data_IF_132764507833
#
_entry.id   IF_132764507833
#
_cell.length_a   1.000
_cell.length_b   1.000
_cell.length_c   1.000
_cell.angle_alpha   90.00
_cell.angle_beta   90.00
_cell.angle_gamma   90.00
#
_symmetry.space_group_name_H-M   'P 1'
#
loop_
_entity.id
_entity.type
_entity.pdbx_description
1 polymer ?
#
# COMPACT_ATOMS: atom_id res chain seq x y z
N UNK A 1 -0.52 -20.16 -62.39
CA UNK A 1 -1.14 -21.03 -62.14
C UNK A 1 -0.07 -21.34 -60.28
N UNK A 2 -0.29 -20.72 -59.37
CA UNK A 2 -1.31 -19.98 -58.81
C UNK A 2 -1.61 -21.13 -57.50
N UNK A 3 -1.22 -20.41 -56.42
CA UNK A 3 -1.15 -21.76 -55.05
C UNK A 3 -0.35 -20.98 -53.83
N UNK A 4 -0.65 -19.73 -53.36
CA UNK A 4 -0.24 -19.17 -52.17
C UNK A 4 -0.62 -19.94 -50.83
N UNK A 5 0.64 -19.87 -49.87
CA UNK A 5 -0.03 -20.35 -48.74
C UNK A 5 -1.16 -19.66 -47.88
N UNK A 6 -2.36 -20.79 -48.13
CA UNK A 6 -3.59 -20.10 -47.01
C UNK A 6 -3.38 -20.05 -45.60
N UNK A 7 -3.92 -18.97 -45.26
CA UNK A 7 -3.96 -18.27 -44.26
C UNK A 7 -4.95 -19.27 -43.29
N UNK A 8 -4.62 -19.66 -41.77
CA UNK A 8 -5.99 -19.93 -40.55
C UNK A 8 -4.58 -19.61 -39.54
N UNK A 9 -4.67 -18.31 -38.21
CA UNK A 9 -6.14 -17.38 -38.02
C UNK A 9 -6.43 -18.42 -36.93
N UNK A 10 -5.30 -18.42 -35.62
CA UNK A 10 -6.24 -19.15 -34.24
C UNK A 10 -4.89 -19.56 -33.25
N UNK A 11 -4.38 -18.57 -32.89
CA UNK A 11 -3.19 -18.80 -31.94
C UNK A 11 -3.96 -19.06 -31.00
N UNK A 12 -3.75 -20.62 -30.72
CA UNK A 12 -4.41 -21.06 -29.34
C UNK A 12 -4.01 -20.62 -27.81
N UNK A 13 -4.62 -20.10 -26.96
CA UNK A 13 -4.95 -19.66 -25.64
C UNK A 13 -4.12 -21.03 -25.03
N UNK A 14 -4.11 -22.24 -25.32
CA UNK A 14 -3.18 -23.30 -24.83
C UNK A 14 -1.70 -23.45 -25.04
N UNK A 15 -1.46 -22.39 -26.19
CA UNK A 15 -0.10 -22.32 -26.53
C UNK A 15 1.18 -21.43 -25.65
N UNK A 16 0.02 -20.47 -25.45
CA UNK A 16 0.60 -19.31 -24.92
C UNK A 16 1.13 -19.68 -23.38
N UNK A 17 -0.03 -20.38 -22.46
CA UNK A 17 -0.02 -20.69 -21.50
C UNK A 17 1.41 -21.61 -20.90
N UNK A 18 1.15 -22.59 -22.12
CA UNK A 18 2.37 -23.83 -22.08
C UNK A 18 3.61 -23.09 -22.53
N UNK A 19 3.72 -22.07 -23.03
CA UNK A 19 5.03 -21.34 -23.71
C UNK A 19 5.81 -20.75 -22.77
N UNK A 20 4.96 -19.79 -22.61
CA UNK A 20 5.09 -18.50 -21.31
C UNK A 20 4.51 -18.72 -20.16
N UNK A 21 3.36 -18.37 -20.08
CA UNK A 21 2.84 -18.80 -18.54
C UNK A 21 3.76 -19.41 -17.23
N UNK A 22 2.98 -20.85 -17.87
CA UNK A 22 4.09 -22.16 -17.17
C UNK A 22 5.26 -21.81 -16.73
N UNK A 23 6.30 -20.99 -17.35
CA UNK A 23 7.68 -20.66 -16.96
C UNK A 23 7.49 -19.76 -16.24
N UNK A 24 6.66 -18.51 -16.63
CA UNK A 24 6.61 -17.18 -15.53
C UNK A 24 6.18 -17.50 -13.73
N UNK A 25 4.88 -18.74 -14.01
CA UNK A 25 4.64 -18.75 -12.63
C UNK A 25 6.04 -19.74 -11.69
N UNK A 26 6.68 -20.10 -12.08
CA UNK A 26 7.80 -21.05 -11.88
C UNK A 26 8.91 -20.20 -11.25
N UNK A 27 9.16 -19.42 -12.33
CA UNK A 27 9.86 -18.47 -11.06
C UNK A 27 9.67 -17.64 -10.47
N UNK A 28 8.43 -16.99 -10.54
CA UNK A 28 7.56 -16.26 -9.53
C UNK A 28 7.85 -16.77 -8.56
N UNK A 29 6.84 -17.87 -8.39
CA UNK A 29 6.89 -19.08 -7.40
C UNK A 29 8.12 -19.07 -6.64
N UNK A 30 9.29 -19.51 -7.29
CA UNK A 30 10.73 -19.65 -6.64
C UNK A 30 11.37 -18.20 -6.30
N UNK A 31 10.93 -17.10 -6.94
CA UNK A 31 11.47 -16.08 -6.38
C UNK A 31 10.69 -15.85 -4.57
N UNK A 32 8.97 -15.92 -4.44
CA UNK A 32 8.39 -15.99 -3.62
C UNK A 32 9.08 -16.58 -2.90
N UNK A 33 9.66 -17.78 -2.47
CA UNK A 33 10.16 -18.79 -1.52
C UNK A 33 11.82 -18.43 -1.53
N UNK A 34 12.08 -17.80 -2.19
CA UNK A 34 13.44 -17.42 -2.02
C UNK A 34 13.33 -16.36 -0.68
N UNK A 35 12.62 -14.79 -1.37
CA UNK A 35 12.29 -13.76 -0.28
C UNK A 35 11.28 -14.27 0.66
N UNK A 36 10.62 -15.20 1.07
CA UNK A 36 10.13 -15.51 1.97
C UNK A 36 10.12 -16.40 3.50
N UNK A 37 11.30 -17.00 3.27
CA UNK A 37 11.47 -18.21 3.50
C UNK A 37 12.69 -18.22 4.63
N UNK A 38 13.29 -16.60 4.85
CA UNK A 38 14.62 -16.44 5.90
C UNK A 38 15.88 -17.02 5.30
N UNK A 39 16.06 -17.93 4.46
CA UNK A 39 17.01 -18.60 4.13
C UNK A 39 18.15 -18.16 3.45
N UNK A 40 17.90 -16.40 2.90
CA UNK A 40 19.21 -16.10 2.31
C UNK A 40 18.84 -14.44 3.63
N UNK A 41 20.35 -13.86 3.75
CA UNK A 41 20.16 -12.74 4.52
C UNK A 41 20.16 -11.99 3.32
N UNK A 42 19.35 -10.74 3.24
CA UNK A 42 19.02 -9.89 2.16
C UNK A 42 20.14 -8.80 2.09
N UNK A 43 19.95 -8.51 3.50
CA UNK A 43 21.37 -7.08 3.70
C UNK A 43 22.60 -7.45 3.83
N UNK A 44 22.80 -8.50 3.39
CA UNK A 44 24.31 -8.97 2.70
C UNK A 44 24.32 -8.23 1.42
N UNK A 45 23.43 -8.25 0.20
CA UNK A 45 23.58 -7.48 -1.12
C UNK A 45 23.91 -6.53 -0.67
N UNK A 46 23.39 -5.33 -0.11
CA UNK A 46 23.37 -4.24 0.24
C UNK A 46 24.97 -4.00 0.52
N UNK A 47 25.33 -4.70 1.73
CA UNK A 47 26.57 -4.73 2.83
C UNK A 47 27.97 -4.90 0.93
N UNK A 48 27.54 -5.99 0.19
CA UNK A 48 28.69 -6.02 -0.94
C UNK A 48 28.41 -4.82 -2.22
N UNK A 49 27.48 -4.50 -2.11
CA UNK A 49 26.72 -3.03 -3.45
C UNK A 49 26.43 -4.44 -4.54
N UNK A 50 26.21 -5.69 -4.41
CA UNK A 50 25.39 -6.55 -5.32
C UNK A 50 24.15 -5.99 -5.76
N UNK A 51 23.71 -5.95 -6.95
CA UNK A 51 22.58 -5.63 -7.58
C UNK A 51 22.05 -6.93 -7.64
N UNK A 52 22.19 -7.95 -7.76
CA UNK A 52 20.88 -8.99 -8.22
C UNK A 52 19.82 -9.35 -7.48
N UNK A 53 19.83 -8.87 -6.50
CA UNK A 53 18.40 -9.36 -5.89
C UNK A 53 17.68 -7.90 -6.52
N UNK A 54 17.73 -6.69 -6.89
CA UNK A 54 17.60 -5.70 -7.13
C UNK A 54 16.79 -6.06 -8.55
N UNK A 55 17.66 -6.88 -9.20
CA UNK A 55 17.72 -7.15 -11.05
C UNK A 55 16.52 -8.19 -11.04
N UNK A 56 16.48 -9.37 -9.90
CA UNK A 56 15.27 -10.41 -9.79
C UNK A 56 14.08 -9.88 -9.63
N UNK A 57 14.14 -8.86 -8.48
CA UNK A 57 12.80 -8.37 -8.27
C UNK A 57 12.33 -7.57 -9.43
N UNK A 58 13.23 -6.59 -10.31
CA UNK A 58 13.09 -5.62 -11.57
C UNK A 58 12.45 -6.56 -12.52
N UNK A 59 12.92 -7.96 -12.74
CA UNK A 59 12.85 -8.78 -13.71
C UNK A 59 11.22 -9.48 -13.53
N UNK A 60 11.29 -9.81 -12.01
CA UNK A 60 9.52 -10.49 -11.44
C UNK A 60 8.60 -9.65 -11.62
N UNK A 61 8.86 -8.31 -11.46
CA UNK A 61 8.12 -7.54 -11.90
C UNK A 61 7.60 -7.05 -13.15
N UNK A 62 8.61 -6.94 -14.02
CA UNK A 62 8.28 -6.81 -15.74
C UNK A 62 7.40 -8.07 -16.15
N UNK A 63 8.05 -9.70 -15.88
CA UNK A 63 6.78 -10.53 -15.98
C UNK A 63 5.37 -10.42 -15.50
N UNK A 64 5.59 -9.70 -14.02
CA UNK A 64 4.14 -9.84 -13.49
C UNK A 64 3.30 -8.54 -14.33
N UNK A 65 3.72 -7.72 -14.75
CA UNK A 65 3.42 -7.01 -15.65
C UNK A 65 2.70 -7.41 -17.12
N UNK A 66 3.65 -8.42 -17.79
CA UNK A 66 3.21 -8.35 -18.77
C UNK A 66 2.43 -9.69 -19.13
N UNK A 67 1.00 -10.25 -17.90
CA UNK A 67 0.47 -10.56 -18.03
C UNK A 67 -0.75 -9.63 -18.37
N UNK A 68 -1.69 -9.74 -19.02
CA UNK A 68 -2.75 -9.06 -18.93
C UNK A 68 -3.95 -9.70 -18.10
N UNK A 69 -4.30 -8.62 -16.98
CA UNK A 69 -5.48 -8.99 -15.83
C UNK A 69 -6.37 -9.81 -16.04
N UNK A 70 -6.74 -10.38 -17.80
CA UNK A 70 -7.71 -10.69 -18.16
C UNK A 70 -7.36 -12.62 -18.16
N UNK A 71 -5.76 -12.74 -18.49
CA UNK A 71 -5.49 -13.84 -18.67
C UNK A 71 -5.30 -14.35 -16.58
N UNK A 72 -4.79 -13.22 -16.09
CA UNK A 72 -4.20 -13.71 -14.93
C UNK A 72 -5.73 -13.94 -14.20
N UNK A 73 -7.03 -13.94 -14.40
CA UNK A 73 -8.43 -14.88 -13.75
C UNK A 73 -8.18 -15.88 -14.27
N UNK A 74 -8.33 -15.92 -15.93
CA UNK A 74 -8.34 -17.46 -16.49
C UNK A 74 -7.30 -18.76 -15.98
N UNK A 75 -6.13 -18.69 -15.65
CA UNK A 75 -5.45 -19.44 -14.42
C UNK A 75 -5.21 -19.36 -13.31
N UNK A 76 -5.32 -20.49 -12.26
CA UNK A 76 -5.62 -20.23 -10.93
C UNK A 76 -4.27 -20.08 -10.39
N UNK A 77 -3.43 -21.48 -11.28
CA UNK A 77 -1.94 -21.44 -10.65
C UNK A 77 -1.00 -19.68 -10.92
N UNK A 78 -1.24 -19.71 -12.12
CA UNK A 78 -0.56 -18.04 -12.52
C UNK A 78 -1.12 -16.88 -11.45
N UNK A 79 -2.37 -16.75 -11.31
CA UNK A 79 -2.88 -16.14 -10.61
C UNK A 79 -2.18 -16.52 -8.89
N UNK A 80 -2.13 -17.53 -8.20
CA UNK A 80 -1.79 -17.55 -6.72
C UNK A 80 -0.42 -17.44 -6.70
N UNK A 81 0.60 -17.43 -8.00
CA UNK A 81 1.51 -16.93 -7.58
C UNK A 81 1.93 -15.98 -8.32
N UNK A 82 1.55 -15.25 -9.12
CA UNK A 82 1.13 -13.51 -9.09
C UNK A 82 0.71 -13.11 -7.62
N UNK A 83 -0.24 -12.99 -7.00
CA UNK A 83 -0.32 -12.49 -6.02
C UNK A 83 0.21 -12.56 -4.76
N UNK A 84 0.94 -14.14 -5.07
CA UNK A 84 1.81 -14.58 -3.39
C UNK A 84 3.14 -14.09 -3.27
N UNK A 85 3.73 -13.78 -5.04
CA UNK A 85 4.80 -12.58 -4.93
C UNK A 85 4.51 -11.44 -4.68
N UNK A 86 3.52 -11.01 -4.96
CA UNK A 86 3.25 -9.60 -4.48
C UNK A 86 3.11 -8.87 -3.43
N UNK A 87 2.40 -10.27 -2.71
CA UNK A 87 2.37 -9.99 -1.53
C UNK A 87 3.47 -9.82 -0.46
N UNK A 88 4.50 -10.94 -1.25
CA UNK A 88 5.56 -11.20 -0.81
C UNK A 88 6.83 -10.05 -0.42
N UNK A 89 6.41 -8.76 -2.07
CA UNK A 89 7.30 -8.32 -2.26
C UNK A 89 7.21 -6.98 -1.59
N UNK A 90 5.52 -6.93 -0.81
CA UNK A 90 5.12 -5.66 0.12
C UNK A 90 5.66 -5.44 1.09
N UNK A 91 5.50 -7.11 1.91
CA UNK A 91 5.83 -7.64 3.12
C UNK A 91 7.46 -6.97 3.26
N UNK A 92 8.45 -8.06 2.29
CA UNK A 92 9.90 -7.35 2.43
C UNK A 92 10.73 -6.66 2.04
N UNK A 93 10.62 -5.97 0.57
CA UNK A 93 10.46 -5.15 0.18
C UNK A 93 10.11 -3.45 -0.86
N UNK A 94 9.05 -3.17 0.15
CA UNK A 94 8.27 -2.15 -0.19
C UNK A 94 8.64 -1.06 -0.73
N UNK A 95 10.07 -0.88 -0.72
CA UNK A 95 10.87 0.41 -0.58
C UNK A 95 11.21 0.35 -2.55
N UNK A 96 11.20 -1.21 -2.91
CA UNK A 96 11.48 -1.73 -4.39
C UNK A 96 10.47 -1.10 -5.02
N UNK A 97 9.06 -1.71 -4.26
CA UNK A 97 7.95 -0.90 -5.24
C UNK A 97 7.46 0.49 -5.20
N UNK A 98 7.92 0.91 -4.47
CA UNK A 98 7.45 2.64 -3.98
C UNK A 98 8.65 3.35 -4.98
N UNK A 99 10.11 2.60 -5.28
CA UNK A 99 10.87 3.23 -6.10
C UNK A 99 10.61 2.84 -7.53
N UNK A 100 9.30 2.09 -8.16
CA UNK A 100 9.18 2.19 -9.12
C UNK A 100 8.00 3.49 -9.78
N UNK A 101 8.26 3.93 -10.69
CA UNK A 101 7.60 4.60 -11.92
C UNK A 101 5.78 4.66 -11.58
N UNK A 102 5.19 5.83 -11.62
CA UNK A 102 3.87 5.96 -11.26
C UNK A 102 2.76 5.36 -12.04
N UNK A 103 3.17 5.05 -13.09
CA UNK A 103 2.26 3.71 -14.36
C UNK A 103 1.96 2.53 -13.50
N UNK A 104 3.62 2.26 -13.72
CA UNK A 104 3.56 0.86 -12.73
C UNK A 104 3.06 0.40 -11.07
N UNK A 105 3.31 1.20 -10.31
CA UNK A 105 2.70 1.16 -9.30
C UNK A 105 1.23 1.47 -9.11
N UNK A 106 0.67 2.11 -10.50
CA UNK A 106 -1.06 2.01 -10.21
C UNK A 106 -1.45 1.14 -10.79
N UNK A 107 -0.28 0.15 -11.55
CA UNK A 107 -1.09 -0.87 -12.51
C UNK A 107 -0.63 -2.07 -11.13
N UNK A 108 0.60 -2.34 -10.70
CA UNK A 108 0.14 -2.68 -9.24
C UNK A 108 -0.74 -2.88 -8.37
N UNK A 109 -1.40 -1.64 -7.97
CA UNK A 109 -2.37 -1.33 -6.70
C UNK A 109 -3.66 -1.59 -7.30
N UNK A 110 -4.14 -1.28 -8.91
CA UNK A 110 -5.02 -1.75 -9.11
C UNK A 110 -5.39 -3.52 -9.54
N UNK A 111 -4.23 -4.20 -9.63
CA UNK A 111 -4.10 -5.08 -9.52
C UNK A 111 -4.65 -5.73 -8.38
N UNK A 112 -3.78 -5.36 -7.19
CA UNK A 112 -4.35 -5.58 -5.75
C UNK A 112 -5.72 -5.49 -5.86
N UNK A 113 -6.10 -4.59 -5.80
CA UNK A 113 -7.76 -3.85 -6.00
C UNK A 113 -8.52 -5.13 -6.21
N UNK A 114 -8.35 -5.36 -7.78
CA UNK A 114 -8.82 -6.32 -8.45
C UNK A 114 -8.88 -7.88 -7.34
N UNK A 115 -8.01 -8.28 -7.12
CA UNK A 115 -7.56 -9.43 -6.37
C UNK A 115 -8.29 -9.04 -5.02
N UNK A 116 -8.81 -8.09 -4.60
CA UNK A 116 -10.00 -8.14 -3.31
C UNK A 116 -11.14 -8.71 -3.88
N UNK A 117 -11.66 -8.61 -4.95
CA UNK A 117 -12.83 -8.92 -5.31
C UNK A 117 -12.77 -10.75 -6.06
N UNK A 118 -11.51 -11.43 -5.70
CA UNK A 118 -11.10 -12.77 -5.74
C UNK A 118 -12.04 -13.60 -4.93
N UNK A 119 -12.95 -14.36 -6.08
CA UNK A 119 -13.56 -15.56 -5.21
C UNK A 119 -13.21 -16.63 -4.36
N UNK A 120 -11.44 -16.75 -4.64
CA UNK A 120 -10.67 -17.39 -3.52
C UNK A 120 -10.44 -16.66 -2.32
N UNK A 121 -10.12 -17.23 -1.12
CA UNK A 121 -10.23 -16.43 -0.19
C UNK A 121 -8.71 -16.33 0.28
N UNK A 122 -7.88 -16.91 -0.04
CA UNK A 122 -6.66 -17.03 -0.58
C UNK A 122 -5.80 -16.05 -0.83
N UNK A 123 -6.26 -15.42 -2.19
CA UNK A 123 -6.01 -14.84 -3.30
C UNK A 123 -6.30 -12.99 -2.15
N UNK A 124 -7.78 -13.03 -1.70
CA UNK A 124 -8.41 -11.25 -1.28
C UNK A 124 -7.63 -11.42 -0.18
N UNK A 125 -7.13 -12.63 0.79
CA UNK A 125 -6.21 -12.57 2.11
C UNK A 125 -4.81 -11.96 1.61
N UNK A 126 -4.32 -12.11 0.89
CA UNK A 126 -2.84 -11.76 0.64
C UNK A 126 -2.93 -10.65 -0.15
N UNK A 127 -4.00 -10.37 -1.29
CA UNK A 127 -4.01 -9.11 -1.82
C UNK A 127 -4.56 -7.79 -0.54
N UNK A 128 -5.57 -8.22 1.00
CA UNK A 128 -5.32 -7.74 1.76
C UNK A 128 -4.21 -7.28 2.43
N UNK A 129 -3.75 -8.26 2.61
CA UNK A 129 -2.48 -8.30 3.68
C UNK A 129 -1.00 -7.15 2.63
N UNK A 130 -0.93 -7.20 1.71
CA UNK A 130 -0.09 -6.46 0.62
C UNK A 130 -0.54 -5.28 0.74
N UNK A 131 -1.87 -4.15 0.40
CA UNK A 131 -2.66 -3.07 0.65
C UNK A 131 -2.00 -2.99 2.01
N UNK A 132 -2.58 -3.59 2.86
CA UNK A 132 -1.95 -3.52 4.70
C UNK A 132 -0.83 -2.73 4.77
N UNK A 133 0.04 -3.63 4.46
CA UNK A 133 1.69 -3.32 4.52
C UNK A 133 2.28 -2.38 3.59
N UNK A 134 1.43 -2.34 2.46
CA UNK A 134 2.20 -0.91 1.51
C UNK A 134 1.82 0.64 2.36
N UNK A 135 0.40 0.35 2.70
CA UNK A 135 -0.84 1.74 3.11
C UNK A 135 -0.02 1.69 4.66
N UNK A 136 0.93 0.82 5.20
CA UNK A 136 1.05 1.02 6.88
C UNK A 136 2.36 1.50 6.59
N UNK A 137 3.74 1.33 5.22
CA UNK A 137 4.87 1.81 5.11
C UNK A 137 4.40 2.83 4.78
N UNK A 138 3.74 3.22 4.25
CA UNK A 138 3.26 4.72 3.59
C UNK A 138 2.61 5.82 5.01
N UNK A 139 1.92 5.45 5.84
CA UNK A 139 1.64 5.94 6.91
C UNK A 139 3.31 6.11 7.41
N UNK A 140 4.01 5.40 8.11
CA UNK A 140 5.06 5.30 8.80
C UNK A 140 6.00 6.25 8.25
N UNK A 141 6.04 6.47 6.76
CA UNK A 141 6.98 6.93 6.07
C UNK A 141 6.50 8.69 6.08
N UNK A 142 5.52 9.18 6.06
CA UNK A 142 4.89 9.97 6.16
C UNK A 142 4.91 10.53 7.28
N UNK A 143 4.45 9.71 8.93
CA UNK A 143 5.13 10.24 10.21
C UNK A 143 6.31 10.51 10.49
N UNK A 144 7.35 9.99 9.69
CA UNK A 144 8.59 10.65 9.80
C UNK A 144 9.04 11.50 9.37
N UNK A 145 8.26 11.67 8.36
CA UNK A 145 8.80 13.18 7.72
C UNK A 145 7.84 14.35 8.12
N UNK A 146 7.17 14.29 8.65
CA UNK A 146 6.12 15.05 9.36
C UNK A 146 6.65 15.59 11.16
N UNK A 147 7.45 14.47 11.38
CA UNK A 147 8.34 14.55 12.88
C UNK A 147 9.47 15.45 12.06
N UNK A 148 10.29 14.41 11.05
CA UNK A 148 11.57 15.67 10.70
C UNK A 148 11.36 16.71 10.17
N UNK A 149 10.24 17.13 9.62
CA UNK A 149 10.18 18.62 9.43
C UNK A 149 9.97 19.39 11.02
N UNK A 150 8.68 18.96 11.35
CA UNK A 150 8.83 19.47 12.63
C UNK A 150 10.08 19.78 13.83
N UNK A 151 11.14 18.89 13.79
CA UNK A 151 12.11 18.86 14.57
C UNK A 151 12.91 19.89 13.82
N UNK A 152 13.27 19.98 12.41
CA UNK A 152 14.03 21.21 12.21
C UNK A 152 13.36 22.88 12.05
N UNK A 153 11.98 22.52 12.48
CA UNK A 153 11.28 23.87 12.38
C UNK A 153 11.51 24.21 13.71
N UNK A 154 10.90 23.67 14.93
CA UNK A 154 11.80 23.93 16.13
C UNK A 154 12.91 24.38 16.18
N UNK A 155 14.17 23.80 15.87
CA UNK A 155 15.75 23.80 15.65
C UNK A 155 15.98 25.12 15.20
N UNK A 156 14.93 25.88 13.49
CA UNK A 156 15.42 26.97 13.53
C UNK A 156 14.62 27.74 14.02
N UNK A 157 13.72 27.66 14.98
CA UNK A 157 12.78 28.97 15.75
C UNK A 157 13.85 28.88 16.95
N UNK A 158 14.15 27.68 17.54
CA UNK A 158 15.09 27.99 18.61
C UNK A 158 16.35 28.80 18.15
N UNK A 159 17.07 28.63 17.11
CA UNK A 159 18.06 28.88 16.26
C UNK A 159 18.10 30.80 16.08
N UNK A 160 17.00 30.98 15.59
CA UNK A 160 16.62 32.71 15.47
C UNK A 160 16.22 33.27 16.31
N UNK A 161 15.24 32.42 17.83
CA UNK A 161 15.53 32.92 19.06
C UNK A 161 16.95 32.88 19.88
N UNK A 162 18.09 32.72 20.00
CA UNK A 162 19.06 32.70 19.75
C UNK A 162 19.86 33.58 19.23
N UNK A 163 19.56 34.03 18.05
CA UNK A 163 19.97 35.11 17.42
C UNK A 163 19.59 36.15 17.37
N UNK A 164 18.74 36.55 17.83
CA UNK A 164 17.75 37.94 18.31
C UNK A 164 18.03 37.71 19.83
N UNK A 165 18.71 37.16 21.12
CA UNK A 165 19.19 36.98 22.41
C UNK A 165 20.93 37.58 21.95
N UNK A 166 21.49 37.17 20.90
CA UNK A 166 22.76 37.74 20.87
C UNK A 166 23.30 38.52 19.83
N UNK A 167 22.13 39.57 19.39
CA UNK A 167 22.06 40.15 18.34
C UNK A 167 23.71 41.63 19.11
N UNK A 168 24.26 41.69 19.71
CA UNK A 168 25.28 42.78 19.90
C UNK A 168 26.76 42.39 20.25
N UNK A 169 26.97 41.04 19.57
CA UNK A 169 28.44 40.77 19.20
C UNK A 169 28.95 39.36 18.04
N UNK A 170 30.20 40.31 17.59
CA UNK A 170 30.69 39.24 15.81
C UNK A 170 30.93 37.90 16.43
N UNK A 171 31.63 37.47 17.77
CA UNK A 171 31.10 35.76 17.86
C UNK A 171 30.16 35.28 18.32
N UNK A 172 29.63 35.85 18.47
CA UNK A 172 27.98 35.21 18.52
C UNK A 172 27.30 34.46 17.55
N UNK A 173 27.61 35.35 16.53
CA UNK A 173 27.31 34.98 14.43
C UNK A 173 28.00 33.84 14.19
N UNK A 174 29.47 33.73 14.49
CA UNK A 174 30.20 32.62 14.31
C UNK A 174 29.96 31.29 15.10
N UNK A 175 29.22 31.55 16.10
CA UNK A 175 28.75 30.50 17.06
C UNK A 175 27.58 29.71 16.64
N UNK A 176 27.07 30.87 16.30
CA UNK A 176 25.07 30.29 15.53
C UNK A 176 25.20 29.45 14.73
N UNK A 177 26.54 29.97 13.57
CA UNK A 177 26.64 29.53 12.19
C UNK A 177 27.11 27.73 12.85
N UNK A 178 28.31 27.88 13.12
CA UNK A 178 29.40 26.61 14.22
C UNK A 178 27.92 25.70 14.69
N UNK A 179 26.71 26.26 15.40
CA UNK A 179 26.08 25.56 16.04
C UNK A 179 24.85 25.32 15.03
N UNK A 180 24.58 25.69 14.17
CA UNK A 180 23.57 25.33 12.67
C UNK A 180 24.41 24.45 12.16
N UNK A 181 25.73 24.11 11.95
CA UNK A 181 26.47 22.85 11.57
C UNK A 181 26.61 22.11 12.38
N UNK A 182 26.48 21.92 13.62
CA UNK A 182 26.18 21.02 14.48
C UNK A 182 25.18 20.30 14.68
N UNK A 183 23.89 21.11 14.75
CA UNK A 183 22.52 20.72 14.42
C UNK A 183 22.48 20.26 13.07
N UNK A 184 23.40 19.78 12.22
CA UNK A 184 23.45 19.15 11.05
C UNK A 184 24.60 17.88 11.10
N UNK A 185 25.61 18.16 11.64
CA UNK A 185 26.69 17.18 12.27
C UNK A 185 26.20 16.53 13.42
N UNK A 186 25.69 16.99 14.28
CA UNK A 186 26.20 16.38 15.98
C UNK A 186 24.75 15.60 16.51
N UNK A 187 23.92 14.96 15.67
CA UNK A 187 22.59 14.36 16.11
C UNK A 187 23.39 12.88 16.13
N UNK A 188 23.71 11.94 17.37
CA UNK A 188 24.39 11.29 17.73
C UNK A 188 22.90 10.51 18.33
N UNK A 189 22.60 9.98 18.10
CA UNK A 189 21.65 8.75 18.87
C UNK A 189 20.13 8.70 19.29
N UNK A 190 19.12 9.61 18.26
CA UNK A 190 17.71 9.24 18.17
C UNK A 190 17.55 9.31 16.76
N UNK A 191 17.53 8.05 16.29
CA UNK A 191 17.72 7.78 14.41
C UNK A 191 16.69 8.27 13.29
N UNK A 192 17.23 9.13 13.08
CA UNK A 192 16.68 9.93 11.40
C UNK A 192 16.07 8.76 11.02
N UNK A 193 15.52 9.15 10.52
CA UNK A 193 14.54 8.11 9.23
C UNK A 193 15.72 8.24 7.99
N UNK A 194 16.22 7.20 7.84
CA UNK A 194 17.15 6.77 7.09
C UNK A 194 17.07 8.08 5.55
N UNK A 195 17.93 8.33 4.94
CA UNK A 195 17.64 9.28 3.89
C UNK A 195 17.01 8.54 2.52
N UNK A 196 17.38 7.36 2.32
CA UNK A 196 16.21 6.10 1.84
C UNK A 196 14.37 6.58 2.45
N UNK A 197 14.41 6.67 3.38
CA UNK A 197 12.67 6.53 4.10
C UNK A 197 12.27 7.98 3.57
N UNK A 198 12.83 9.05 4.00
CA UNK A 198 12.57 10.34 3.40
C UNK A 198 12.26 10.44 2.20
N UNK A 199 13.85 9.68 1.14
CA UNK A 199 13.16 9.91 -0.21
C UNK A 199 11.59 8.51 -0.69
N UNK A 200 11.59 7.88 0.08
CA UNK A 200 10.40 6.93 -0.27
C UNK A 200 8.91 7.55 0.34
N UNK A 201 8.89 8.39 1.21
CA UNK A 201 7.75 9.18 1.80
C UNK A 201 7.77 10.17 0.28
N UNK A 202 8.58 10.48 -0.04
CA UNK A 202 8.48 11.42 -1.26
C UNK A 202 7.78 11.28 -2.31
N UNK A 203 8.39 9.78 -2.83
CA UNK A 203 8.24 9.06 -4.18
C UNK A 203 6.76 8.96 -3.87
N UNK A 204 6.30 8.00 -2.89
CA UNK A 204 4.65 7.99 -2.34
C UNK A 204 3.74 8.85 -2.39
N UNK A 205 3.91 9.80 -1.73
CA UNK A 205 3.42 11.16 -2.02
C UNK A 205 3.19 11.29 -3.09
N UNK A 206 4.48 11.81 -4.60
CA UNK A 206 4.00 11.59 -5.62
C UNK A 206 2.98 10.55 -6.14
N UNK A 207 3.25 9.64 -5.80
CA UNK A 207 2.21 8.57 -6.49
C UNK A 207 0.80 8.47 -5.99
N UNK A 208 0.64 9.21 -4.74
CA UNK A 208 -0.87 9.37 -4.33
C UNK A 208 -1.67 10.41 -4.96
N UNK A 209 -0.72 12.04 -5.02
CA UNK A 209 -1.03 13.08 -5.83
C UNK A 209 -1.41 12.59 -6.87
N UNK A 210 -0.93 11.81 -8.42
CA UNK A 210 -0.89 11.63 -9.54
C UNK A 210 -1.79 10.93 -9.81
N UNK A 211 -2.47 9.93 -8.81
CA UNK A 211 -3.20 8.93 -8.39
C UNK A 211 -4.20 8.97 -7.08
N UNK A 212 -4.85 9.72 -7.14
CA UNK A 212 -5.58 9.56 -5.82
C UNK A 212 -6.97 9.20 -5.54
N UNK A 213 -7.34 8.72 -6.56
CA UNK A 213 -8.45 7.46 -6.85
C UNK A 213 -7.83 5.97 -6.51
N UNK A 214 -6.98 5.55 -5.76
CA UNK A 214 -6.06 4.62 -5.92
C UNK A 214 -6.46 4.21 -4.69
N UNK A 215 -6.52 5.02 -3.37
CA UNK A 215 -6.67 4.70 -2.18
C UNK A 215 -8.39 4.65 -1.99
N UNK A 216 -8.95 5.71 -2.89
CA UNK A 216 -10.52 5.82 -2.84
C UNK A 216 -10.83 4.45 -2.91
N UNK A 217 -10.67 3.69 -4.40
CA UNK A 217 -11.31 2.68 -5.03
C UNK A 217 -11.02 1.32 -4.21
N UNK A 218 -9.57 1.32 -3.39
CA UNK A 218 -9.43 0.12 -2.87
C UNK A 218 -10.43 0.39 -1.46
N UNK A 219 -10.29 1.75 -0.66
CA UNK A 219 -11.22 1.18 0.12
C UNK A 219 -12.63 0.99 0.14
N UNK A 220 -13.50 1.61 -0.98
CA UNK A 220 -13.99 1.61 -1.79
C UNK A 220 -14.69 -0.04 -1.70
N UNK A 221 -13.85 -0.95 -2.95
CA UNK A 221 -13.85 -2.26 -2.41
C UNK A 221 -13.69 -2.99 -1.45
N UNK A 222 -13.39 -2.52 -0.30
CA UNK A 222 -13.19 -3.53 0.97
C UNK A 222 -14.15 -3.21 1.48
N UNK A 223 -14.91 -1.73 1.76
CA UNK A 223 -16.24 -1.70 2.70
C UNK A 223 -17.30 -2.03 1.98
N UNK A 224 -17.48 -2.70 0.51
CA UNK A 224 -18.03 -3.00 -0.64
C UNK A 224 -18.51 -4.67 -0.44
N UNK A 225 -17.57 -5.21 -0.35
CA UNK A 225 -17.07 -6.78 -0.20
C UNK A 225 -17.59 -6.84 1.84
N UNK A 226 -17.08 -6.01 2.82
CA UNK A 226 -17.20 -6.37 4.46
C UNK A 226 -18.58 -5.84 4.50
N UNK A 227 -19.43 -4.94 3.83
CA UNK A 227 -20.90 -4.10 4.54
C UNK A 227 -22.18 -5.32 3.65
N UNK A 228 -21.73 -5.53 2.38
CA UNK A 228 -22.86 -6.31 1.09
C UNK A 228 -22.65 -7.67 0.72
N UNK A 229 -21.43 -7.83 0.97
CA UNK A 229 -21.40 -9.69 0.67
C UNK A 229 -20.79 -10.01 1.43
N UNK A 230 -21.23 -11.71 1.68
CA UNK A 230 -20.52 -12.58 2.45
C UNK A 230 -19.09 -12.89 2.42
N UNK A 231 -18.44 -12.32 2.92
CA UNK A 231 -16.93 -12.63 2.78
C UNK A 231 -16.43 -13.37 4.44
N UNK A 232 -15.53 -14.51 4.46
CA UNK A 232 -15.12 -15.30 5.08
C UNK A 232 -13.62 -14.65 6.27
N UNK A 233 -13.23 -13.80 5.21
CA UNK A 233 -11.62 -13.25 5.60
C UNK A 233 -12.14 -11.65 6.24
N UNK A 234 -12.75 -11.35 7.36
CA UNK A 234 -13.21 -10.37 7.70
C UNK A 234 -11.88 -9.61 8.47
N UNK A 235 -11.35 -10.66 9.08
CA UNK A 235 -9.49 -9.89 10.10
C UNK A 235 -8.66 -9.84 8.95
N UNK A 236 -8.58 -10.75 7.84
CA UNK A 236 -7.45 -10.06 6.83
C UNK A 236 -7.77 -8.69 6.03
N UNK A 237 -9.16 -8.17 5.85
CA UNK A 237 -10.26 -7.12 5.36
C UNK A 237 -9.87 -6.13 5.90
N UNK A 238 -10.20 -6.06 7.12
CA UNK A 238 -10.09 -4.73 8.62
C UNK A 238 -8.48 -4.01 8.87
N UNK A 239 -8.05 -4.81 8.52
CA UNK A 239 -6.48 -4.58 8.28
C UNK A 239 -6.29 -3.42 7.62
N UNK A 240 -6.11 -3.50 6.32
CA UNK A 240 -6.18 -2.44 5.21
C UNK A 240 -7.03 -1.47 5.36
N UNK A 241 -8.20 -1.72 5.80
CA UNK A 241 -9.04 -0.50 5.76
C UNK A 241 -8.66 0.72 6.70
N UNK A 242 -8.36 0.15 8.26
CA UNK A 242 -8.21 1.13 8.94
C UNK A 242 -6.87 1.93 7.85
N UNK A 243 -5.93 0.55 7.34
CA UNK A 243 -4.19 1.52 7.40
C UNK A 243 -4.63 2.73 6.07
N UNK A 244 -5.55 1.87 5.44
CA UNK A 244 -5.63 3.02 4.04
C UNK A 244 -6.69 4.18 4.03
N UNK A 245 -7.36 4.17 5.15
CA UNK A 245 -8.57 5.27 6.23
C UNK A 245 -7.29 6.27 6.71
N UNK A 246 -6.45 5.72 7.31
CA UNK A 246 -5.26 6.47 7.88
C UNK A 246 -4.42 7.11 7.04
N UNK A 247 -4.29 7.01 6.08
CA UNK A 247 -3.44 7.03 4.96
C UNK A 247 -3.94 7.90 4.02
N UNK A 248 -5.34 8.76 3.77
CA UNK A 248 -6.13 9.43 2.90
C UNK A 248 -7.30 9.40 3.68
N UNK A 249 -7.64 10.30 4.75
CA UNK A 249 -8.84 10.66 5.57
C UNK A 249 -9.51 11.34 4.66
N UNK A 250 -9.62 11.93 3.36
CA UNK A 250 -10.41 12.66 2.63
C UNK A 250 -11.06 11.72 1.67
N UNK A 251 -10.12 10.91 1.47
CA UNK A 251 -10.67 9.57 0.33
C UNK A 251 -11.92 8.72 1.43
N UNK A 252 -11.32 8.13 2.74
CA UNK A 252 -12.40 7.86 3.50
C UNK A 252 -13.57 8.60 3.33
N UNK A 253 -13.63 10.21 3.84
CA UNK A 253 -14.88 10.65 3.78
C UNK A 253 -15.70 10.73 2.43
N UNK A 254 -14.93 10.34 1.41
CA UNK A 254 -15.88 10.39 0.19
C UNK A 254 -16.10 9.17 -0.02
N UNK A 255 -15.65 8.12 0.75
CA UNK A 255 -16.03 6.68 0.49
C UNK A 255 -17.38 6.63 1.20
N UNK A 256 -17.15 7.56 2.39
CA UNK A 256 -18.47 7.22 3.37
C UNK A 256 -19.73 7.89 2.59
N UNK A 257 -19.19 8.87 1.73
CA UNK A 257 -20.48 9.44 1.31
C UNK A 257 -21.10 8.89 0.28
N UNK A 258 -19.96 8.56 -0.31
CA UNK A 258 -20.74 7.76 -1.63
C UNK A 258 -21.40 6.55 -1.37
N UNK A 259 -20.99 5.49 -0.58
CA UNK A 259 -21.73 4.35 0.08
C UNK A 259 -23.25 4.59 0.49
N UNK A 260 -22.91 6.26 1.71
CA UNK A 260 -24.11 6.30 2.19
C UNK A 260 -25.39 6.71 0.71
N UNK A 261 -25.04 7.25 -0.21
CA UNK A 261 -25.78 8.06 -2.04
C UNK A 261 -25.97 7.15 -2.59
N UNK A 262 -24.79 6.49 -2.84
CA UNK A 262 -25.12 5.20 -4.30
C UNK A 262 -25.72 3.67 -3.43
N UNK A 263 -25.98 3.71 -2.89
CA UNK A 263 -26.47 1.88 -2.01
C UNK A 263 -27.21 1.79 -2.74
N UNK A 264 -26.94 0.66 -3.61
CA UNK A 264 -27.78 0.12 -4.91
C UNK A 264 -29.34 0.15 -5.12
N UNK A 265 -30.18 0.75 -5.80
CA UNK A 265 -31.18 0.61 -6.16
C UNK A 265 -32.32 1.63 -5.07
N UNK A 266 -32.10 2.50 -4.16
CA UNK A 266 -32.80 3.03 -3.53
C UNK A 266 -32.42 4.68 -3.34
N UNK A 267 -32.77 5.55 -4.43
CA UNK A 267 -32.95 6.68 -4.04
C UNK A 267 -33.63 7.36 -2.93
N UNK A 268 -34.63 6.43 -1.86
CA UNK A 268 -36.14 6.41 -0.79
C UNK A 268 -35.69 6.07 0.09
N UNK A 269 -34.29 5.34 0.76
CA UNK A 269 -34.27 4.87 1.85
C UNK A 269 -33.78 5.81 2.93
N UNK A 270 -34.06 6.63 3.58
CA UNK A 270 -33.30 7.76 4.42
C UNK A 270 -32.74 6.84 5.90
N UNK A 271 -33.55 5.71 5.79
CA UNK A 271 -33.80 5.25 7.16
C UNK A 271 -32.02 3.85 7.14
N UNK A 272 -31.92 3.74 5.66
CA UNK A 272 -30.52 2.88 5.63
C UNK A 272 -29.89 3.99 5.37
N UNK A 273 -29.46 5.21 4.99
CA UNK A 273 -28.42 6.25 4.88
C UNK A 273 -28.23 6.50 5.98
N UNK A 274 -29.26 6.66 7.57
CA UNK A 274 -28.85 6.88 8.36
C UNK A 274 -28.21 6.17 9.41
N UNK A 275 -28.56 4.70 9.11
CA UNK A 275 -27.86 3.46 9.82
C UNK A 275 -26.70 3.47 9.24
N UNK A 276 -26.09 3.63 7.84
CA UNK A 276 -24.72 3.33 7.78
C UNK A 276 -23.99 4.73 8.69
N UNK A 277 -24.53 5.82 8.40
CA UNK A 277 -24.07 6.65 8.69
C UNK A 277 -23.83 6.51 10.56
N UNK A 278 -24.33 6.03 11.08
CA UNK A 278 -24.39 5.58 12.59
C UNK A 278 -23.34 4.46 12.75
N UNK A 279 -23.06 3.10 11.62
CA UNK A 279 -22.18 2.42 11.61
C UNK A 279 -21.01 2.89 11.27
N UNK A 280 -20.53 4.09 10.96
CA UNK A 280 -19.39 4.40 10.16
C UNK A 280 -18.56 5.43 11.73
N UNK A 281 -19.73 5.79 12.45
CA UNK A 281 -19.78 6.62 13.85
C UNK A 281 -19.14 5.30 14.69
N UNK A 282 -20.04 4.38 14.68
CA UNK A 282 -19.49 3.17 15.51
C UNK A 282 -18.36 2.62 15.47
N UNK A 283 -17.76 2.77 14.22
CA UNK A 283 -16.63 2.01 13.59
C UNK A 283 -15.63 2.61 14.41
N UNK A 284 -15.31 4.15 13.98
CA UNK A 284 -14.61 4.75 14.59
C UNK A 284 -14.35 5.36 16.21
N UNK A 285 -14.99 4.52 16.65
CA UNK A 285 -15.58 4.74 18.23
C UNK A 285 -14.11 4.16 19.19
N UNK A 286 -13.55 4.77 19.54
CA UNK A 286 -12.01 4.82 20.43
C UNK A 286 -11.05 3.63 19.66
N UNK A 287 -11.15 4.70 17.79
CA UNK A 287 -9.97 4.23 17.34
C UNK A 287 -9.13 5.68 17.21
N UNK A 288 -7.99 5.46 17.17
CA UNK A 288 -6.72 6.39 17.32
C UNK A 288 -6.22 6.91 16.01
N UNK A 289 -5.92 7.74 15.49
CA UNK A 289 -4.72 8.21 14.37
C UNK A 289 -3.57 6.98 14.32
N UNK A 290 -3.53 5.71 14.57
CA UNK A 290 -2.63 5.33 15.16
C UNK A 290 -2.32 3.13 14.12
N UNK A 291 -1.23 2.93 13.63
CA UNK A 291 -1.22 1.58 13.40
C UNK A 291 -0.95 0.31 14.30
N UNK A 292 -0.76 1.14 15.57
CA UNK A 292 -1.00 0.26 16.43
C UNK A 292 -1.47 -1.09 16.60
N UNK A 293 -1.19 -2.15 17.10
CA UNK A 293 -2.13 -3.39 17.17
C UNK A 293 -2.89 -2.96 17.70
N UNK A 294 -3.26 -2.60 19.27
CA UNK A 294 -4.62 -2.51 19.84
C UNK A 294 -5.34 -1.81 19.19
N UNK A 295 -4.95 -0.58 18.72
CA UNK A 295 -6.04 0.00 17.80
C UNK A 295 -6.78 -0.56 16.76
N UNK A 296 -5.56 -1.29 15.70
CA UNK A 296 -5.99 -2.33 14.88
C UNK A 296 -6.99 -3.62 15.17
N UNK A 297 -6.71 -4.15 16.45
CA UNK A 297 -7.20 -4.88 16.85
C UNK A 297 -8.95 -4.67 17.10
N UNK A 298 -8.79 -3.29 17.91
CA UNK A 298 -10.03 -2.33 18.21
C UNK A 298 -10.90 -2.29 16.85
N UNK A 299 -10.06 -1.94 16.05
CA UNK A 299 -11.06 -1.45 14.48
C UNK A 299 -12.00 -2.66 14.06
N UNK A 300 -10.88 -3.70 14.30
CA UNK A 300 -11.62 -5.36 13.58
C UNK A 300 -12.95 -6.02 14.86
N UNK A 301 -12.80 -5.07 16.17
CA UNK A 301 -13.81 -5.67 17.04
C UNK A 301 -15.09 -4.89 16.62
N UNK A 302 -14.40 -3.81 16.50
CA UNK A 302 -16.10 -2.64 16.01
C UNK A 302 -16.66 -3.23 14.78
N UNK A 303 -15.71 -3.24 14.04
CA UNK A 303 -16.42 -3.70 12.64
C UNK A 303 -17.32 -4.85 12.39
N UNK A 304 -16.93 -5.83 13.17
CA UNK A 304 -17.60 -7.15 13.57
C UNK A 304 -18.52 -6.96 14.17
N UNK A 305 -19.02 -5.80 15.18
CA UNK A 305 -20.57 -6.01 15.51
C UNK A 305 -21.02 -4.86 14.51
N UNK A 306 -20.34 -3.90 14.12
CA UNK A 306 -21.63 -3.34 12.80
C UNK A 306 -21.72 -4.37 11.69
N UNK A 307 -20.84 -4.30 11.55
CA UNK A 307 -21.38 -5.73 10.54
C UNK A 307 -22.72 -6.78 10.91
N UNK A 308 -22.57 -7.53 12.14
CA UNK A 308 -23.30 -8.12 12.25
C UNK A 308 -25.08 -7.05 12.54
N UNK A 309 -24.82 -5.84 13.60
CA UNK A 309 -25.70 -5.05 13.48
C UNK A 309 -26.46 -4.57 12.00
N UNK A 310 -25.87 -4.59 10.89
CA UNK A 310 -25.77 -4.10 9.83
C UNK A 310 -26.71 -5.10 8.92
N UNK A 311 -26.14 -6.49 9.12
CA UNK A 311 -27.06 -7.81 8.18
C UNK A 311 -27.94 -8.58 9.37
N UNK A 312 -27.82 -7.91 10.47
CA UNK A 312 -29.41 -9.04 11.32
C UNK A 312 -30.47 -8.13 10.96
N UNK A 313 -30.72 -6.82 10.20
CA UNK A 313 -31.75 -5.85 10.35
C UNK A 313 -31.95 -5.67 8.35
N UNK A 314 -31.50 -6.20 7.75
CA UNK A 314 -31.70 -6.34 6.17
C UNK A 314 -32.56 -7.65 5.76
#
# INVERSE_FOLDING_TARGET
PGGGPSGGGGSSRGDVYTLRYKGIWISLMMLTRCLGGGYVNFGVFDLYGDPSLNDAIRWALRMCLSIPVGDLHGYKKLSRAHYSLLEQLCHSHPSSIINTDVETFSHLFRSLEMGLRSLEVSISSQCASALDSLAAFCFNANSSMVQSQQAAAAAAQQAAAIAQANAGSAEAAAAAAAAAAAAANGSLGIGMPSARDAEAAQLMAKHLRMNPQLVHDALKALYEIVLFEECSNQWSLSRPMLSLALLDVEAFERVQHELVSQGQGTANNPERAQRLRTCFTRLMHDVSPSLEPKNRDRFTQNLTVVRLDFQSRT
#
